data_IF_702216073027
#
_entry.id   IF_702216073027
#
_cell.length_a   1.000
_cell.length_b   1.000
_cell.length_c   1.000
_cell.angle_alpha   90.00
_cell.angle_beta   90.00
_cell.angle_gamma   90.00
#
_symmetry.space_group_name_H-M   'P 1'
#
loop_
_entity.id
_entity.type
_entity.pdbx_description
1 polymer ?
#
# COMPACT_ATOMS: atom_id res chain seq x y z
N UNK A 1 -34.77 -37.84 12.34
CA UNK A 1 -34.85 -37.42 11.27
C UNK A 1 -34.91 -35.89 10.99
N UNK A 2 -35.87 -35.39 11.88
CA UNK A 2 -36.17 -33.83 11.17
C UNK A 2 -34.81 -32.87 11.49
N UNK A 3 -34.20 -33.10 13.28
CA UNK A 3 -32.97 -32.63 14.07
C UNK A 3 -31.68 -32.65 13.07
N UNK A 4 -31.70 -33.89 11.87
CA UNK A 4 -30.56 -34.20 11.11
C UNK A 4 -30.17 -33.59 10.22
N UNK A 5 -31.45 -33.53 9.75
CA UNK A 5 -31.68 -32.75 8.43
C UNK A 5 -31.39 -30.85 8.87
N UNK A 6 -32.01 -30.22 9.76
CA UNK A 6 -31.75 -28.96 9.94
C UNK A 6 -30.23 -28.71 10.55
N UNK A 7 -29.34 -29.95 11.54
CA UNK A 7 -27.72 -29.76 11.58
C UNK A 7 -27.23 -29.96 9.92
N UNK A 8 -27.80 -30.71 9.25
CA UNK A 8 -27.10 -30.93 8.36
C UNK A 8 -27.13 -29.50 6.93
N UNK A 9 -27.86 -28.53 7.24
CA UNK A 9 -28.54 -27.65 6.36
C UNK A 9 -27.77 -26.43 7.23
N UNK A 10 -27.32 -26.12 8.60
CA UNK A 10 -26.88 -25.41 9.03
C UNK A 10 -25.03 -25.45 9.05
N UNK A 11 -24.28 -27.01 8.67
CA UNK A 11 -23.37 -27.03 8.06
C UNK A 11 -22.95 -26.96 6.67
N UNK A 12 -24.19 -27.08 6.23
CA UNK A 12 -23.59 -26.08 4.58
C UNK A 12 -23.72 -25.16 4.64
N UNK A 13 -24.43 -24.33 5.45
CA UNK A 13 -24.27 -22.55 5.27
C UNK A 13 -23.40 -22.20 5.82
N UNK A 14 -22.30 -22.26 6.57
CA UNK A 14 -21.32 -21.96 6.67
C UNK A 14 -20.21 -22.40 6.29
N UNK A 15 -20.18 -23.15 5.10
CA UNK A 15 -19.09 -22.94 3.47
C UNK A 15 -19.53 -21.73 2.98
N UNK A 16 -20.62 -21.46 2.85
CA UNK A 16 -21.35 -20.63 1.68
C UNK A 16 -19.73 -19.05 2.60
N UNK A 17 -20.30 -18.74 3.75
CA UNK A 17 -19.69 -17.98 4.41
C UNK A 17 -18.67 -17.15 4.13
N UNK A 18 -17.65 -18.14 3.80
CA UNK A 18 -16.18 -18.31 3.62
C UNK A 18 -15.61 -17.39 2.09
N UNK A 19 -16.28 -17.20 1.42
CA UNK A 19 -16.51 -16.98 0.23
C UNK A 19 -16.24 -15.10 -0.20
N UNK A 20 -15.77 -14.53 0.62
CA UNK A 20 -15.66 -13.02 0.61
C UNK A 20 -13.89 -13.05 0.14
N UNK A 21 -13.80 -12.86 -1.37
CA UNK A 21 -13.07 -12.59 -1.74
C UNK A 21 -12.33 -11.14 -1.06
N UNK A 22 -10.56 -11.39 -0.58
CA UNK A 22 -10.15 -10.31 -0.05
C UNK A 22 -9.45 -9.41 -1.29
N UNK A 23 -10.23 -8.18 -1.64
CA UNK A 23 -9.49 -7.26 -2.37
C UNK A 23 -8.24 -6.91 -1.40
N UNK A 24 -6.93 -7.88 -1.96
CA UNK A 24 -5.83 -7.05 -1.62
C UNK A 24 -5.95 -5.23 -2.56
N UNK A 25 -4.90 -4.68 -1.57
CA UNK A 25 -4.54 -3.22 -2.33
C UNK A 25 -3.82 -3.18 -3.54
N UNK A 26 -3.85 -2.69 -4.42
CA UNK A 26 -2.75 -2.64 -5.60
C UNK A 26 -1.34 -2.56 -5.15
N UNK A 27 -0.86 -2.42 -4.33
CA UNK A 27 0.56 -2.09 -4.25
C UNK A 27 1.19 -3.50 -3.63
N UNK A 28 0.39 -4.11 -2.85
CA UNK A 28 0.53 -6.12 -2.82
C UNK A 28 0.57 -6.57 -4.16
N UNK A 29 -0.24 -6.69 -4.79
CA UNK A 29 0.26 -7.05 -5.98
C UNK A 29 1.21 -7.30 -6.67
N UNK A 30 1.84 -5.69 -6.53
CA UNK A 30 2.97 -5.73 -7.21
C UNK A 30 4.37 -5.26 -6.57
N UNK A 31 4.75 -5.81 -5.16
CA UNK A 31 5.69 -5.79 -4.66
C UNK A 31 7.20 -5.17 -4.57
N UNK A 32 7.48 -4.18 -5.68
CA UNK A 32 8.36 -3.61 -6.17
C UNK A 32 7.94 -2.16 -6.40
N UNK A 33 8.95 -1.31 -6.85
CA UNK A 33 9.30 0.32 -7.04
C UNK A 33 8.64 -0.07 -8.39
N UNK A 34 7.11 0.65 -8.24
CA UNK A 34 6.20 0.80 -9.62
C UNK A 34 7.03 1.43 -11.08
N UNK A 35 6.92 1.23 -12.14
CA UNK A 35 7.04 2.26 -13.17
C UNK A 35 6.69 3.19 -12.63
N UNK A 36 7.39 4.85 -13.29
CA UNK A 36 7.49 6.06 -12.76
C UNK A 36 8.02 7.09 -13.96
N UNK A 37 7.18 7.69 -14.61
CA UNK A 37 8.06 8.77 -15.45
C UNK A 37 7.76 10.59 -14.94
N UNK A 38 8.35 11.05 -13.88
CA UNK A 38 8.06 12.23 -13.30
C UNK A 38 9.06 13.07 -13.45
N UNK A 39 8.38 14.48 -13.52
CA UNK A 39 9.02 15.84 -13.67
C UNK A 39 9.13 16.26 -12.80
N UNK A 40 10.65 16.52 -12.18
CA UNK A 40 11.24 17.47 -11.16
C UNK A 40 10.59 19.18 -10.43
N UNK A 41 11.07 19.09 -9.61
CA UNK A 41 10.76 20.69 -9.45
C UNK A 41 11.98 21.45 -10.32
N UNK A 42 12.94 20.76 -10.80
CA UNK A 42 14.00 21.34 -11.79
C UNK A 42 14.18 20.92 -12.97
N UNK A 43 12.07 20.46 -13.19
CA UNK A 43 12.27 20.10 -14.92
C UNK A 43 13.17 18.82 -15.45
N UNK A 44 13.51 18.33 -14.66
CA UNK A 44 14.21 17.42 -14.59
C UNK A 44 13.58 16.18 -14.94
N UNK A 45 13.51 14.49 -15.61
CA UNK A 45 12.73 14.02 -15.79
C UNK A 45 13.78 12.81 -14.76
N UNK A 46 12.95 12.49 -13.99
CA UNK A 46 13.18 11.15 -13.13
C UNK A 46 12.07 9.67 -13.29
N UNK A 47 13.24 8.62 -13.55
CA UNK A 47 12.35 7.83 -14.24
C UNK A 47 13.04 6.15 -12.75
N UNK A 48 11.92 5.16 -12.14
CA UNK A 48 12.83 4.09 -11.73
C UNK A 48 14.33 3.99 -11.86
N UNK A 49 14.59 3.90 -13.00
CA UNK A 49 16.19 3.38 -13.07
C UNK A 49 17.23 4.51 -12.82
N UNK A 50 16.88 5.53 -12.46
CA UNK A 50 18.00 6.84 -11.64
C UNK A 50 17.64 6.61 -10.18
N UNK A 51 16.69 5.44 -9.40
CA UNK A 51 17.00 5.00 -8.17
C UNK A 51 18.60 4.73 -7.78
N UNK A 52 18.78 4.80 -6.85
CA UNK A 52 20.03 4.27 -6.01
C UNK A 52 19.72 2.74 -6.31
N UNK A 53 20.66 2.00 -6.18
CA UNK A 53 20.13 0.24 -6.39
C UNK A 53 20.37 -0.06 -4.87
N UNK A 54 20.02 -1.47 -4.62
CA UNK A 54 20.17 -1.57 -3.28
C UNK A 54 19.93 -1.30 -1.99
N UNK A 55 18.98 0.16 -2.12
CA UNK A 55 18.47 0.90 -1.14
C UNK A 55 17.04 0.91 -0.99
N UNK A 56 16.46 0.57 0.16
CA UNK A 56 14.95 0.66 0.14
C UNK A 56 14.69 2.17 -0.19
N UNK A 57 13.21 1.99 -0.80
CA UNK A 57 12.63 3.02 -1.37
C UNK A 57 11.05 3.49 -0.79
N UNK A 58 10.79 4.68 -0.39
CA UNK A 58 9.45 4.72 0.13
C UNK A 58 9.08 6.28 -0.81
N UNK A 59 7.71 5.76 -1.48
CA UNK A 59 7.00 7.29 -2.50
C UNK A 59 6.22 7.67 -1.70
N UNK A 60 6.17 8.84 -1.31
CA UNK A 60 5.20 9.17 -0.61
C UNK A 60 3.97 10.59 -1.26
N UNK A 61 2.79 10.36 -1.38
CA UNK A 61 2.26 11.13 -2.04
C UNK A 61 1.65 12.23 -1.12
N UNK A 62 1.54 13.25 -1.31
CA UNK A 62 0.96 14.21 -0.26
C UNK A 62 1.00 15.77 -0.88
N UNK A 63 0.20 16.67 -0.29
CA UNK A 63 -0.03 18.25 -1.15
C UNK A 63 0.64 18.67 -0.13
N UNK A 64 1.62 19.80 -0.69
CA UNK A 64 2.67 21.06 -0.37
C UNK A 64 1.70 21.83 0.87
N UNK A 65 0.22 21.81 0.19
CA UNK A 65 -0.54 22.96 0.59
C UNK A 65 -1.20 22.27 2.43
N UNK A 66 -1.03 21.23 2.63
CA UNK A 66 -1.62 20.28 3.78
C UNK A 66 -0.57 20.87 5.03
N UNK A 67 -1.57 21.40 5.93
CA UNK A 67 -0.44 21.58 7.28
C UNK A 67 -0.47 20.45 8.21
N UNK A 68 -0.69 19.75 8.11
CA UNK A 68 -0.54 18.34 8.38
C UNK A 68 0.84 17.84 7.66
N UNK A 69 0.82 17.79 6.48
CA UNK A 69 1.86 16.92 5.59
C UNK A 69 2.78 17.94 5.87
N UNK A 70 3.08 19.43 6.07
CA UNK A 70 4.04 20.17 6.59
C UNK A 70 4.60 19.97 7.87
N UNK A 71 3.86 19.68 8.83
CA UNK A 71 4.61 18.99 9.97
C UNK A 71 5.03 17.85 10.17
N UNK A 72 4.34 16.96 9.45
CA UNK A 72 4.54 15.66 9.43
C UNK A 72 6.05 15.46 7.87
N UNK A 73 6.52 16.38 7.28
CA UNK A 73 7.48 16.40 6.25
C UNK A 73 8.97 16.89 7.58
N UNK A 74 8.44 18.02 8.23
CA UNK A 74 9.50 19.03 9.46
C UNK A 74 9.88 17.88 10.24
N UNK A 75 9.30 16.81 10.88
CA UNK A 75 9.35 15.99 11.67
C UNK A 75 10.32 14.28 11.24
N UNK A 76 10.05 14.37 9.69
CA UNK A 76 10.46 13.37 8.75
C UNK A 76 12.40 14.07 8.94
N UNK A 77 12.45 15.30 8.46
CA UNK A 77 13.78 15.95 8.06
C UNK A 77 14.39 15.77 9.32
N UNK A 78 13.51 16.34 10.59
CA UNK A 78 14.54 16.35 11.79
C UNK A 78 15.54 15.00 12.42
N UNK A 79 14.84 13.94 11.22
CA UNK A 79 15.15 12.18 11.46
C UNK A 79 15.13 11.94 10.58
N UNK A 80 16.29 12.18 9.73
CA UNK A 80 16.21 11.78 8.36
C UNK A 80 17.30 10.85 8.79
N UNK A 81 18.16 10.89 9.71
CA UNK A 81 19.38 10.09 9.97
C UNK A 81 18.77 8.89 10.04
N UNK A 82 17.99 8.51 10.94
CA UNK A 82 17.09 7.10 11.29
C UNK A 82 16.45 6.25 9.93
N UNK A 83 16.67 7.15 9.00
CA UNK A 83 16.04 6.61 7.94
C UNK A 83 16.95 5.80 6.83
N UNK A 84 18.67 6.03 7.29
CA UNK A 84 19.65 5.53 6.39
C UNK A 84 19.90 4.19 6.66
#
# INVERSE_FOLDING_TARGET
MRNWMIVAVMLLCVNIVSAQAKEEPAYKRFPTVPPFNLITVDSAALTKDQLKKDKPVMIMYFSPQCEHCQHQMEDMIRRMDDLK
#
